data_IF_138769508232
#
_entry.id   IF_138769508232
#
_cell.length_a   1.000
_cell.length_b   1.000
_cell.length_c   1.000
_cell.angle_alpha   90.00
_cell.angle_beta   90.00
_cell.angle_gamma   90.00
#
_symmetry.space_group_name_H-M   'P 1'
#
loop_
_entity.id
_entity.type
_entity.pdbx_description
1 polymer ?
#
# COMPACT_ATOMS: atom_id res chain seq x y z
N UNK A 1 -6.74 -32.22 52.98
CA UNK A 1 -7.84 -33.10 52.12
C UNK A 1 -8.96 -32.55 50.88
N UNK A 2 -8.51 -31.33 50.11
CA UNK A 2 -9.34 -30.64 49.15
C UNK A 2 -8.75 -30.58 47.84
N UNK A 3 -9.13 -32.03 47.13
CA UNK A 3 -8.36 -31.67 45.81
C UNK A 3 -9.96 -32.87 44.96
N UNK A 4 -10.54 -33.16 45.74
CA UNK A 4 -11.50 -34.60 44.62
C UNK A 4 -12.83 -34.53 44.67
N UNK A 5 -13.46 -32.94 44.26
CA UNK A 5 -14.40 -32.31 43.80
C UNK A 5 -14.98 -31.84 42.62
N UNK A 6 -13.96 -32.02 41.57
CA UNK A 6 -14.50 -31.51 40.43
C UNK A 6 -14.54 -32.25 38.70
N UNK A 7 -14.65 -33.43 38.90
CA UNK A 7 -15.24 -34.51 37.93
C UNK A 7 -16.45 -35.11 37.70
N UNK A 8 -17.43 -34.73 38.73
CA UNK A 8 -18.63 -35.46 38.29
C UNK A 8 -19.64 -34.66 37.84
N UNK A 9 -19.57 -33.80 36.50
CA UNK A 9 -20.27 -33.23 36.03
C UNK A 9 -20.35 -32.86 34.36
N UNK A 10 -20.17 -33.96 33.84
CA UNK A 10 -19.97 -34.10 32.74
C UNK A 10 -20.69 -35.11 31.67
N UNK A 11 -21.52 -35.87 32.63
CA UNK A 11 -21.95 -36.90 32.11
C UNK A 11 -24.03 -36.37 32.01
N UNK A 12 -24.31 -35.82 31.67
CA UNK A 12 -25.58 -35.43 31.36
C UNK A 12 -25.71 -34.75 30.03
N UNK A 13 -26.12 -35.14 28.82
CA UNK A 13 -26.30 -34.43 27.26
C UNK A 13 -27.21 -35.57 26.72
N UNK A 14 -28.42 -35.34 26.80
CA UNK A 14 -28.82 -36.42 25.58
C UNK A 14 -29.33 -36.41 24.59
N UNK A 15 -28.95 -37.21 23.31
CA UNK A 15 -28.92 -37.22 22.15
C UNK A 15 -30.46 -37.23 21.54
N UNK A 16 -30.80 -36.80 20.42
CA UNK A 16 -32.16 -36.94 19.35
C UNK A 16 -32.76 -35.90 19.51
N UNK A 17 -33.11 -35.74 18.29
CA UNK A 17 -34.27 -35.70 17.89
C UNK A 17 -34.54 -35.13 16.32
N UNK A 18 -35.02 -36.03 15.55
CA UNK A 18 -34.76 -36.19 14.26
C UNK A 18 -35.83 -35.24 13.90
N UNK A 19 -35.62 -34.08 12.09
CA UNK A 19 -36.63 -33.49 11.53
C UNK A 19 -37.29 -34.33 10.50
N UNK A 20 -38.22 -34.27 10.25
CA UNK A 20 -38.87 -35.06 8.88
C UNK A 20 -39.14 -33.67 8.12
N UNK A 21 -38.47 -33.65 6.44
CA UNK A 21 -39.07 -33.20 5.34
C UNK A 21 -40.50 -33.31 5.45
N UNK A 22 -41.44 -32.70 4.20
CA UNK A 22 -42.27 -32.67 3.25
C UNK A 22 -41.49 -32.09 2.38
N UNK A 23 -42.63 -32.30 1.43
CA UNK A 23 -42.06 -31.93 0.12
C UNK A 23 -43.02 -31.09 -1.10
N UNK A 24 -42.23 -30.62 -1.85
CA UNK A 24 -42.57 -30.27 -3.17
C UNK A 24 -43.73 -29.01 -3.86
N UNK A 25 -43.54 -28.54 -4.71
CA UNK A 25 -44.12 -27.89 -5.48
C UNK A 25 -44.47 -25.99 -5.49
N UNK A 26 -44.54 -25.10 -6.09
CA UNK A 26 -44.75 -25.55 -7.66
C UNK A 26 -44.27 -24.33 -8.73
N UNK A 27 -43.82 -24.29 -9.69
CA UNK A 27 -43.87 -23.24 -10.65
C UNK A 27 -43.27 -21.41 -11.01
N UNK A 28 -42.40 -21.39 -11.37
CA UNK A 28 -42.11 -20.96 -12.79
C UNK A 28 -42.10 -19.33 -12.61
N UNK A 29 -40.91 -18.51 -12.82
CA UNK A 29 -40.71 -17.46 -14.06
C UNK A 29 -39.25 -17.16 -14.60
N UNK A 30 -39.87 -17.71 -15.79
CA UNK A 30 -38.06 -17.44 -16.50
C UNK A 30 -38.08 -15.90 -16.65
N UNK A 31 -37.20 -15.23 -16.31
CA UNK A 31 -36.19 -14.17 -16.67
C UNK A 31 -35.42 -14.02 -17.62
N UNK A 32 -35.62 -14.19 -18.99
CA UNK A 32 -34.16 -14.70 -19.68
C UNK A 32 -33.82 -13.28 -19.71
N UNK A 33 -32.64 -12.43 -19.08
CA UNK A 33 -31.86 -11.58 -19.04
C UNK A 33 -30.33 -11.73 -20.18
N UNK A 34 -30.51 -11.18 -20.80
CA UNK A 34 -29.44 -11.64 -22.09
C UNK A 34 -27.97 -11.38 -21.18
N UNK A 35 -27.26 -12.01 -20.78
CA UNK A 35 -26.13 -12.21 -20.52
C UNK A 35 -25.07 -12.43 -22.04
N UNK A 36 -24.82 -11.21 -22.69
CA UNK A 36 -24.08 -11.22 -23.67
C UNK A 36 -22.42 -11.38 -23.78
N UNK A 37 -22.02 -12.42 -23.56
CA UNK A 37 -20.84 -13.04 -23.27
C UNK A 37 -19.79 -11.89 -24.15
N UNK A 38 -18.96 -10.80 -23.71
CA UNK A 38 -17.96 -10.16 -23.72
C UNK A 38 -16.80 -11.02 -24.39
N UNK A 39 -15.92 -10.91 -25.02
CA UNK A 39 -14.93 -12.02 -25.24
C UNK A 39 -13.74 -11.90 -24.47
N UNK A 40 -13.21 -12.51 -23.89
CA UNK A 40 -12.59 -12.41 -22.57
C UNK A 40 -10.94 -12.45 -23.49
N UNK A 41 -10.20 -11.32 -23.16
CA UNK A 41 -9.43 -11.31 -24.27
C UNK A 41 -8.24 -11.30 -23.30
N UNK A 42 -7.83 -12.86 -23.67
CA UNK A 42 -6.79 -13.47 -22.96
C UNK A 42 -5.26 -12.89 -23.19
N UNK A 43 -4.88 -11.68 -22.12
CA UNK A 43 -3.45 -11.49 -22.18
C UNK A 43 -2.56 -12.14 -22.76
N UNK A 44 -1.90 -12.13 -23.80
CA UNK A 44 -0.41 -13.36 -24.04
C UNK A 44 0.44 -12.78 -23.04
N UNK A 45 0.61 -14.33 -22.57
CA UNK A 45 1.61 -14.18 -21.58
C UNK A 45 3.47 -14.03 -22.32
N UNK A 46 3.57 -13.37 -22.67
CA UNK A 46 4.36 -12.57 -23.63
C UNK A 46 5.11 -11.26 -23.75
N UNK A 47 4.34 -10.58 -23.25
CA UNK A 47 4.54 -8.75 -23.21
C UNK A 47 5.38 -8.94 -22.14
N UNK A 48 7.40 -8.75 -22.49
CA UNK A 48 7.70 -8.13 -21.86
C UNK A 48 7.64 -6.52 -20.69
N UNK A 49 7.19 -5.85 -20.03
CA UNK A 49 6.83 -4.90 -19.13
C UNK A 49 8.28 -4.34 -19.24
N UNK A 50 8.35 -3.95 -20.53
CA UNK A 50 10.24 -2.89 -20.34
C UNK A 50 9.88 -1.29 -19.06
N UNK A 51 10.20 -1.95 -18.24
CA UNK A 51 10.24 -0.51 -17.55
C UNK A 51 11.36 0.16 -17.89
N UNK A 52 11.17 1.67 -17.99
CA UNK A 52 12.15 2.95 -18.98
C UNK A 52 11.98 3.78 -18.07
N UNK A 53 12.20 3.64 -16.78
CA UNK A 53 13.71 4.56 -16.34
C UNK A 53 15.08 4.17 -16.86
N UNK A 54 15.75 4.64 -17.94
CA UNK A 54 16.68 3.84 -18.21
C UNK A 54 17.49 3.68 -17.32
N UNK A 55 17.79 2.24 -17.20
CA UNK A 55 19.25 1.67 -16.59
C UNK A 55 20.62 1.71 -17.67
N UNK A 56 20.87 2.96 -17.20
CA UNK A 56 21.62 2.89 -18.28
C UNK A 56 23.42 2.16 -17.75
N UNK A 57 23.96 1.42 -18.90
CA UNK A 57 24.66 0.56 -18.75
C UNK A 57 26.08 1.28 -18.17
N UNK A 58 26.48 -0.11 -17.39
CA UNK A 58 27.93 0.41 -16.24
C UNK A 58 28.92 0.68 -16.57
N UNK A 59 29.48 1.73 -16.37
CA UNK A 59 31.09 1.84 -17.00
C UNK A 59 31.57 2.01 -15.33
N UNK A 60 32.63 1.45 -15.01
CA UNK A 60 33.87 1.44 -13.93
C UNK A 60 34.79 2.67 -13.37
N UNK A 61 34.92 3.60 -13.07
CA UNK A 61 35.43 4.35 -12.67
C UNK A 61 36.08 4.57 -11.71
N UNK A 62 37.47 4.77 -11.68
CA UNK A 62 38.52 4.91 -9.73
C UNK A 62 38.04 6.27 -9.86
N UNK A 63 38.00 6.72 -8.64
CA UNK A 63 38.00 7.91 -7.71
C UNK A 63 39.39 8.59 -7.14
N UNK A 64 39.61 9.37 -7.63
CA UNK A 64 40.65 10.36 -7.22
C UNK A 64 40.35 11.16 -6.24
N UNK A 65 41.47 10.62 -4.95
CA UNK A 65 41.79 11.91 -3.91
C UNK A 65 42.62 12.75 -4.53
N UNK A 66 42.30 14.01 -4.69
CA UNK A 66 42.60 15.53 -4.97
C UNK A 66 41.55 16.57 -4.58
N UNK A 67 41.57 17.31 -3.40
CA UNK A 67 41.41 19.07 -2.94
C UNK A 67 40.16 19.01 -3.54
N UNK A 68 38.71 18.71 -2.62
CA UNK A 68 37.49 19.73 -2.86
C UNK A 68 36.27 18.22 -2.35
N UNK A 69 35.38 19.30 -1.86
CA UNK A 69 34.34 17.96 -1.03
C UNK A 69 33.35 18.54 -2.10
N UNK A 70 32.31 17.75 -2.34
CA UNK A 70 30.99 17.37 -3.14
C UNK A 70 30.31 16.49 -2.47
N UNK A 71 29.03 16.15 -1.70
CA UNK A 71 27.94 15.32 -1.00
C UNK A 71 27.43 14.06 -1.59
N UNK A 72 28.08 12.86 -1.63
CA UNK A 72 27.07 11.75 -2.07
C UNK A 72 26.33 11.14 -1.59
N UNK A 73 25.44 11.25 -0.67
CA UNK A 73 24.43 10.94 -0.06
C UNK A 73 23.92 11.29 1.14
N UNK A 74 21.99 12.06 0.86
CA UNK A 74 21.26 12.59 2.08
C UNK A 74 20.07 11.83 1.63
N UNK A 75 19.45 11.44 2.52
CA UNK A 75 17.95 11.56 2.89
C UNK A 75 17.40 11.35 4.45
N UNK A 76 16.47 12.39 4.73
CA UNK A 76 15.66 12.73 6.06
C UNK A 76 14.65 13.25 5.22
N UNK A 77 13.62 12.95 5.45
CA UNK A 77 11.99 12.81 4.79
C UNK A 77 10.91 13.70 6.24
N UNK A 78 11.12 14.67 7.00
CA UNK A 78 10.20 15.31 7.72
C UNK A 78 10.61 16.00 8.52
N UNK A 79 10.02 17.38 9.17
CA UNK A 79 10.74 18.20 10.41
C UNK A 79 11.35 19.34 9.03
N UNK A 80 12.22 19.06 8.51
CA UNK A 80 12.83 19.84 7.42
C UNK A 80 13.41 18.56 6.38
N UNK A 81 13.02 18.83 5.26
CA UNK A 81 13.10 18.38 4.39
C UNK A 81 14.83 17.89 3.67
N UNK A 82 15.39 17.06 3.13
CA UNK A 82 16.17 16.69 2.30
C UNK A 82 16.36 15.36 2.11
N UNK A 83 17.16 15.19 0.44
CA UNK A 83 17.19 14.12 -0.20
C UNK A 83 18.36 14.91 -1.71
N UNK A 84 19.32 14.04 -1.34
CA UNK A 84 20.34 14.70 -2.10
C UNK A 84 21.58 13.52 -2.30
N UNK A 85 21.94 13.22 -3.56
CA UNK A 85 23.51 12.82 -3.77
C UNK A 85 24.17 13.42 -4.79
N UNK A 86 25.36 14.27 -5.23
CA UNK A 86 25.70 15.25 -5.53
C UNK A 86 27.51 14.46 -6.02
N UNK A 87 28.12 14.25 -7.20
CA UNK A 87 28.96 14.85 -7.51
C UNK A 87 29.27 15.50 -8.60
N UNK A 88 30.52 16.64 -8.53
CA UNK A 88 31.29 17.11 -9.74
C UNK A 88 31.98 16.52 -10.67
N UNK A 89 31.75 17.01 -11.77
CA UNK A 89 31.06 18.07 -12.54
C UNK A 89 29.70 17.54 -12.85
N UNK A 90 29.59 15.93 -12.84
CA UNK A 90 28.05 15.46 -13.10
C UNK A 90 27.67 14.16 -11.98
N UNK A 91 27.06 14.58 -10.77
CA UNK A 91 25.59 13.47 -10.53
C UNK A 91 25.28 13.70 -9.86
N UNK A 92 23.96 14.43 -9.83
CA UNK A 92 23.19 14.80 -8.72
C UNK A 92 21.70 13.78 -8.59
N UNK A 93 21.26 14.69 -7.21
CA UNK A 93 20.00 14.80 -6.70
C UNK A 93 20.19 15.87 -5.70
N UNK A 94 19.22 16.75 -5.76
CA UNK A 94 19.09 17.17 -4.28
C UNK A 94 18.13 18.13 -3.81
N UNK A 95 17.33 17.80 -2.60
CA UNK A 95 16.00 18.96 -2.15
C UNK A 95 16.47 18.73 -0.79
N UNK A 96 16.56 19.84 -0.46
CA UNK A 96 16.81 20.14 1.17
C UNK A 96 16.43 21.42 1.46
N UNK A 97 15.84 21.58 2.74
CA UNK A 97 14.26 22.25 3.18
C UNK A 97 14.83 22.61 4.80
N UNK A 98 15.19 23.39 5.71
CA UNK A 98 15.36 24.79 5.45
C UNK A 98 17.05 25.01 5.26
N UNK A 99 17.91 24.61 5.38
CA UNK A 99 19.72 24.68 4.91
C UNK A 99 20.30 24.61 3.33
N UNK A 100 18.65 24.50 2.58
CA UNK A 100 18.99 24.84 1.13
C UNK A 100 19.28 24.24 0.67
N UNK A 101 18.92 23.33 -0.61
CA UNK A 101 19.08 23.36 -2.18
C UNK A 101 17.76 22.56 -2.58
N UNK A 102 16.44 23.92 -2.57
CA UNK A 102 15.44 23.38 -3.36
C UNK A 102 15.48 23.00 -4.53
N UNK A 103 15.66 22.05 -4.73
CA UNK A 103 15.21 21.03 -6.15
C UNK A 103 16.55 21.37 -7.37
N UNK A 104 17.28 20.01 -7.13
CA UNK A 104 18.27 19.77 -8.48
C UNK A 104 17.58 18.10 -8.47
N UNK A 105 18.15 17.51 -10.02
CA UNK A 105 17.19 16.45 -10.48
C UNK A 105 18.54 15.01 -11.25
N UNK A 106 18.89 15.00 -12.40
CA UNK A 106 19.26 14.13 -13.11
C UNK A 106 20.57 13.49 -11.93
N UNK A 107 20.52 12.19 -12.21
CA UNK A 107 21.71 11.24 -11.64
C UNK A 107 21.23 9.83 -11.94
N UNK A 108 22.34 8.85 -12.25
CA UNK A 108 23.12 7.82 -12.14
C UNK A 108 24.80 7.46 -12.99
N UNK A 109 25.22 6.87 -11.60
CA UNK A 109 25.92 5.40 -12.78
C UNK A 109 26.09 4.69 -11.17
N UNK A 110 25.11 3.51 -11.21
CA UNK A 110 25.09 2.86 -10.25
C UNK A 110 26.43 1.70 -10.20
N UNK A 111 26.81 1.88 -8.69
CA UNK A 111 27.64 0.39 -7.96
C UNK A 111 27.45 0.36 -6.81
N UNK A 112 26.63 -0.27 -6.35
CA UNK A 112 25.89 -0.79 -4.75
C UNK A 112 27.07 -0.81 -3.74
N UNK A 113 26.34 -0.15 -2.57
CA UNK A 113 26.96 -0.05 -1.28
C UNK A 113 26.15 0.26 -0.13
N UNK A 114 25.61 -0.83 0.75
CA UNK A 114 24.99 -0.52 1.64
C UNK A 114 24.14 0.46 1.86
N UNK A 115 23.60 1.14 1.44
CA UNK A 115 22.78 2.21 1.84
C UNK A 115 21.18 1.66 1.72
N UNK A 116 20.40 2.16 3.00
CA UNK A 116 19.43 1.87 2.90
C UNK A 116 17.87 2.44 1.97
N UNK A 117 18.59 3.36 1.29
CA UNK A 117 17.87 3.82 0.16
C UNK A 117 18.05 4.05 -0.79
N UNK A 118 17.12 4.26 -1.74
CA UNK A 118 17.08 4.57 -3.33
C UNK A 118 16.56 5.71 -3.84
N UNK A 119 16.63 6.25 -4.79
CA UNK A 119 16.05 7.93 -5.33
C UNK A 119 16.59 7.63 -6.94
N UNK A 120 15.21 7.39 -7.73
CA UNK A 120 15.18 7.71 -9.00
C UNK A 120 14.12 8.67 -9.58
N UNK A 121 14.41 8.85 -10.47
CA UNK A 121 13.55 9.76 -11.82
C UNK A 121 12.84 9.31 -12.20
N UNK A 122 11.37 9.37 -12.91
CA UNK A 122 10.51 8.90 -13.80
C UNK A 122 9.44 10.11 -14.53
N UNK A 123 8.88 9.71 -15.56
CA UNK A 123 7.42 10.41 -15.84
C UNK A 123 6.96 9.83 -15.38
N UNK A 124 5.97 10.21 -14.10
CA UNK A 124 4.87 9.33 -13.57
C UNK A 124 3.46 9.25 -14.23
N UNK A 125 3.23 10.68 -14.72
CA UNK A 125 1.84 11.15 -14.54
C UNK A 125 1.43 11.55 -16.68
N UNK A 126 2.26 11.24 -16.76
CA UNK A 126 2.57 11.19 -18.61
C UNK A 126 2.86 12.90 -19.17
N UNK A 127 3.27 13.86 -18.49
CA UNK A 127 3.24 15.26 -18.70
C UNK A 127 4.76 15.50 -19.21
N UNK A 128 5.38 14.50 -19.47
CA UNK A 128 6.86 14.51 -20.32
C UNK A 128 7.99 15.56 -18.86
N UNK A 129 7.80 16.05 -17.68
CA UNK A 129 8.58 16.04 -17.16
C UNK A 129 8.73 14.64 -16.31
N UNK A 130 9.63 15.04 -15.10
CA UNK A 130 9.84 13.78 -14.32
C UNK A 130 9.92 14.16 -12.69
N UNK A 131 9.19 13.35 -12.15
CA UNK A 131 9.45 13.32 -10.49
C UNK A 131 10.47 13.30 -10.06
N UNK A 132 10.51 13.51 -8.82
CA UNK A 132 12.04 12.43 -7.92
C UNK A 132 11.10 11.54 -7.15
N UNK A 133 11.38 10.58 -7.27
CA UNK A 133 10.67 9.43 -6.27
C UNK A 133 11.70 8.73 -5.24
N UNK A 134 11.63 8.45 -4.09
CA UNK A 134 12.24 8.62 -2.95
C UNK A 134 12.46 7.41 -2.22
N UNK A 135 12.90 5.97 -2.02
CA UNK A 135 12.52 5.12 -1.08
C UNK A 135 13.57 4.85 -0.42
N UNK A 136 13.07 4.74 1.38
CA UNK A 136 14.07 4.65 2.08
C UNK A 136 13.55 3.43 2.97
N UNK A 137 14.47 3.05 3.61
CA UNK A 137 14.47 1.48 3.98
C UNK A 137 14.38 1.66 5.74
N UNK A 138 13.09 1.88 6.33
CA UNK A 138 12.63 2.38 7.52
C UNK A 138 12.57 1.40 8.47
N UNK A 139 12.54 -0.12 8.02
CA UNK A 139 12.76 -0.63 9.08
C UNK A 139 12.20 -2.30 8.31
N UNK A 140 12.23 -3.64 9.30
CA UNK A 140 12.02 -4.87 8.84
C UNK A 140 10.20 -4.83 9.65
N UNK A 141 9.55 -5.56 9.59
CA UNK A 141 8.15 -6.17 10.27
C UNK A 141 8.64 -7.20 10.92
N UNK A 142 7.39 -7.70 12.01
CA UNK A 142 7.66 -8.47 12.65
C UNK A 142 7.82 -10.17 12.16
N UNK A 143 7.17 -10.31 10.84
CA UNK A 143 7.71 -11.30 10.22
C UNK A 143 8.88 -11.34 8.92
N UNK A 144 9.62 -10.25 9.45
CA UNK A 144 10.84 -10.28 8.58
C UNK A 144 10.95 -9.79 7.59
N UNK A 145 10.06 -8.80 6.90
CA UNK A 145 9.79 -8.25 5.67
C UNK A 145 10.38 -7.12 5.93
N UNK A 146 10.76 -6.16 4.66
CA UNK A 146 11.58 -4.88 4.65
C UNK A 146 10.20 -3.86 4.44
N UNK A 147 10.04 -2.71 4.94
CA UNK A 147 9.52 -1.62 5.25
C UNK A 147 10.22 -0.60 4.26
N UNK A 148 9.24 0.20 3.68
CA UNK A 148 10.15 0.99 2.56
C UNK A 148 9.08 2.61 2.97
N UNK A 149 9.79 3.60 3.46
CA UNK A 149 8.90 4.55 2.84
C UNK A 149 9.12 5.41 1.75
N UNK A 150 8.36 5.07 0.66
CA UNK A 150 8.48 5.95 -0.44
C UNK A 150 7.92 7.18 -0.23
N UNK A 151 8.80 8.58 -0.94
CA UNK A 151 8.33 9.94 -0.78
C UNK A 151 8.29 10.55 -2.40
N UNK A 152 7.27 11.05 -3.03
CA UNK A 152 7.22 11.52 -4.64
C UNK A 152 7.13 13.10 -4.64
N UNK A 153 7.89 13.60 -5.38
CA UNK A 153 7.98 15.27 -5.25
C UNK A 153 7.66 15.30 -6.50
N UNK A 154 6.32 15.97 -6.94
CA UNK A 154 6.36 16.46 -8.26
C UNK A 154 7.33 17.61 -9.16
N UNK A 155 7.53 17.12 -10.49
CA UNK A 155 8.14 18.63 -11.05
C UNK A 155 7.71 19.81 -10.49
N UNK A 156 9.32 20.18 -9.68
CA UNK A 156 8.41 22.07 -8.89
C UNK A 156 8.63 23.15 -10.29
N UNK A 157 9.20 23.02 -11.63
CA UNK A 157 9.62 24.07 -12.42
C UNK A 157 8.38 24.73 -13.10
N UNK A 158 6.84 24.45 -12.86
CA UNK A 158 5.97 24.90 -13.21
C UNK A 158 5.09 25.74 -11.99
N UNK A 159 4.97 24.83 -11.06
CA UNK A 159 4.23 24.42 -10.09
C UNK A 159 4.73 25.57 -8.50
N UNK A 160 6.28 25.48 -8.26
CA UNK A 160 6.99 25.95 -7.64
C UNK A 160 7.28 24.27 -6.24
N UNK A 161 7.39 24.60 -5.23
CA UNK A 161 7.49 23.35 -4.45
C UNK A 161 6.93 22.79 -3.45
N UNK A 162 5.91 21.83 -3.32
CA UNK A 162 4.96 21.36 -2.31
C UNK A 162 5.55 20.06 -1.68
N UNK A 163 5.03 19.96 -0.61
CA UNK A 163 5.74 18.51 0.15
C UNK A 163 5.27 17.66 -1.08
N UNK A 164 6.05 16.06 -0.73
CA UNK A 164 5.55 14.87 -1.07
C UNK A 164 4.72 14.19 -0.99
N UNK A 165 3.96 13.65 -1.88
CA UNK A 165 3.28 12.45 -1.64
C UNK A 165 4.33 11.47 -0.74
N UNK A 166 3.44 10.87 0.43
CA UNK A 166 4.28 10.03 1.08
C UNK A 166 3.31 8.83 1.29
N UNK A 167 4.09 7.80 0.90
CA UNK A 167 3.16 6.07 1.65
C UNK A 167 4.07 4.75 1.93
N UNK A 168 3.68 3.82 2.55
CA UNK A 168 5.30 2.87 2.88
C UNK A 168 4.67 1.80 1.70
N UNK A 169 5.35 1.05 1.73
CA UNK A 169 5.09 -0.37 0.77
C UNK A 169 6.04 -1.28 0.99
N UNK A 170 5.63 -2.55 1.58
CA UNK A 170 6.46 -3.80 1.80
C UNK A 170 6.97 -4.20 0.61
N UNK A 171 8.70 -4.60 0.78
CA UNK A 171 9.19 -5.01 -0.25
C UNK A 171 9.43 -3.98 -1.39
N UNK A 172 10.82 -3.50 -2.07
CA UNK A 172 10.68 -2.65 -2.78
C UNK A 172 11.92 -3.14 -3.94
N UNK A 173 11.87 -2.45 -5.44
CA UNK A 173 12.70 -2.32 -6.50
C UNK A 173 12.25 -1.32 -7.23
N UNK A 174 12.89 -0.49 -7.79
CA UNK A 174 12.73 0.61 -8.79
C UNK A 174 12.12 -0.36 -10.08
N UNK A 175 12.67 -1.22 -10.63
CA UNK A 175 12.03 -1.88 -11.23
C UNK A 175 11.29 -3.45 -11.00
N UNK A 176 9.85 -2.91 -11.52
CA UNK A 176 9.33 -4.07 -10.45
C UNK A 176 7.75 -3.14 -9.28
N UNK A 177 8.41 -1.89 -8.89
CA UNK A 177 7.30 -1.33 -8.48
C UNK A 177 6.75 -0.38 -9.16
N UNK A 178 7.88 0.18 -10.21
CA UNK A 178 7.33 1.32 -11.75
C UNK A 178 7.38 0.45 -12.65
N UNK A 179 6.41 0.61 -13.48
CA UNK A 179 6.39 -0.52 -14.85
C UNK A 179 5.63 0.34 -15.97
N UNK A 180 5.85 0.47 -16.96
CA UNK A 180 5.42 0.93 -17.96
C UNK A 180 4.40 -0.26 -18.62
N UNK A 181 3.10 -0.31 -19.10
CA UNK A 181 2.18 -0.69 -19.40
C UNK A 181 2.20 -0.45 -20.79
N UNK A 182 2.07 -1.48 -21.94
CA UNK A 182 2.33 -1.74 -23.20
C UNK A 182 1.02 -0.39 -23.38
N UNK A 183 0.72 0.28 -24.38
CA UNK A 183 -0.37 0.72 -24.27
C UNK A 183 -1.10 1.62 -23.36
N UNK A 184 -0.89 2.18 -22.56
CA UNK A 184 -1.00 2.85 -21.20
C UNK A 184 0.18 4.01 -21.22
N UNK A 185 -0.49 5.28 -21.14
CA UNK A 185 0.46 6.59 -21.30
C UNK A 185 1.09 6.89 -20.36
N UNK A 186 0.48 6.57 -19.02
CA UNK A 186 0.58 6.55 -17.60
C UNK A 186 1.84 5.33 -16.97
N UNK A 187 2.73 5.65 -15.53
CA UNK A 187 3.62 4.69 -15.45
C UNK A 187 2.82 4.12 -14.38
N UNK A 188 2.73 2.95 -14.31
CA UNK A 188 1.93 2.02 -13.41
C UNK A 188 2.61 1.67 -12.69
N UNK A 189 2.21 2.13 -10.78
CA UNK A 189 2.45 1.91 -9.77
C UNK A 189 2.64 0.45 -9.30
N UNK A 190 3.30 -0.58 -8.66
CA UNK A 190 2.89 -1.51 -8.25
C UNK A 190 2.96 -1.31 -6.83
N UNK A 191 1.99 -1.09 -5.54
CA UNK A 191 2.06 -0.68 -4.62
C UNK A 191 2.00 -2.26 -3.51
N UNK A 192 3.24 -2.85 -2.63
CA UNK A 192 3.05 -3.44 -2.15
C UNK A 192 2.80 -4.03 -0.47
N UNK A 193 2.46 -4.84 -0.21
CA UNK A 193 2.13 -5.11 1.37
C UNK A 193 1.68 -6.34 1.71
N UNK A 194 2.08 -7.07 3.16
CA UNK A 194 1.65 -8.15 3.83
C UNK A 194 0.67 -8.20 4.41
N UNK A 195 -0.23 -8.90 4.72
CA UNK A 195 -2.47 -9.01 5.20
C UNK A 195 -2.29 -10.27 5.56
N UNK A 196 -2.80 -10.04 6.67
CA UNK A 196 -2.98 -11.41 7.30
C UNK A 196 -4.18 -11.82 6.80
N UNK A 197 -4.40 -13.01 6.23
CA UNK A 197 -5.23 -13.94 5.69
C UNK A 197 -6.72 -13.38 6.49
N UNK A 198 -7.49 -13.03 5.60
CA UNK A 198 -8.75 -13.21 6.24
C UNK A 198 -9.89 -14.42 5.45
N UNK A 199 -9.29 -15.01 4.57
CA UNK A 199 -10.55 -15.85 4.29
C UNK A 199 -9.99 -18.03 4.80
N UNK A 200 -8.81 -17.98 5.31
CA UNK A 200 -9.50 -19.20 5.66
C UNK A 200 -9.17 -19.79 7.15
N UNK A 201 -9.54 -20.56 7.78
CA UNK A 201 -9.98 -21.35 8.55
C UNK A 201 -8.77 -21.30 9.54
N UNK A 202 -8.91 -20.95 11.22
CA UNK A 202 -7.80 -20.89 11.95
C UNK A 202 -6.92 -22.60 12.07
N UNK A 203 -6.81 -23.47 11.34
CA UNK A 203 -6.31 -24.37 11.39
C UNK A 203 -4.68 -24.23 10.43
N UNK A 204 -4.48 -23.41 9.91
CA UNK A 204 -3.58 -22.82 8.76
C UNK A 204 -2.59 -21.78 9.45
N UNK A 205 -3.15 -21.50 10.66
CA UNK A 205 -2.72 -20.02 11.06
C UNK A 205 -1.45 -19.57 10.81
N UNK A 206 -0.59 -20.14 11.26
CA UNK A 206 0.93 -19.98 11.01
C UNK A 206 1.33 -20.11 9.13
N UNK A 207 0.31 -20.19 8.50
CA UNK A 207 0.63 -19.80 6.94
C UNK A 207 -0.26 -18.43 6.14
N UNK A 208 -0.53 -17.20 7.78
CA UNK A 208 -1.71 -16.69 7.26
C UNK A 208 -1.38 -15.39 6.96
N UNK A 209 -0.09 -15.20 6.20
CA UNK A 209 0.15 -13.90 5.48
C UNK A 209 -0.20 -14.19 3.78
N UNK A 210 -0.01 -13.05 3.29
CA UNK A 210 -0.52 -13.03 2.22
C UNK A 210 -0.08 -11.66 1.24
N UNK A 211 0.92 -11.84 0.82
CA UNK A 211 1.49 -10.78 -0.60
C UNK A 211 0.81 -9.56 -1.36
N UNK A 212 0.43 -8.98 -1.31
CA UNK A 212 -0.80 -8.35 -2.07
C UNK A 212 -0.32 -7.13 -2.89
N UNK A 213 -0.32 -7.02 -4.43
CA UNK A 213 0.10 -5.97 -5.04
C UNK A 213 -1.24 -4.96 -5.62
N UNK A 214 -0.97 -3.94 -5.14
CA UNK A 214 -2.28 -2.88 -5.88
C UNK A 214 -1.80 -1.87 -6.67
N UNK A 215 -2.79 -1.34 -7.48
CA UNK A 215 -2.03 -0.56 -8.87
C UNK A 215 -2.75 0.80 -8.76
N UNK A 216 -1.90 1.49 -8.93
CA UNK A 216 -2.11 3.17 -9.02
C UNK A 216 -1.11 4.08 -10.05
N UNK A 217 -2.16 5.09 -10.59
CA UNK A 217 -1.03 6.03 -11.23
C UNK A 217 -0.67 6.89 -10.55
N UNK A 218 0.18 7.61 -10.40
CA UNK A 218 0.53 9.04 -9.49
C UNK A 218 -0.51 9.97 -10.57
N UNK A 219 -0.37 11.15 -9.95
CA UNK A 219 -1.25 12.50 -10.50
C UNK A 219 -0.85 13.51 -9.67
N UNK A 220 -0.62 14.59 -9.70
CA UNK A 220 -0.11 15.96 -8.78
C UNK A 220 -0.04 15.54 -7.91
N UNK A 221 0.22 14.74 -7.12
CA UNK A 221 1.09 14.46 -5.86
C UNK A 221 0.01 13.37 -5.13
N UNK A 222 -0.57 13.05 -5.80
CA UNK A 222 -1.70 12.13 -4.77
C UNK A 222 -1.39 10.66 -5.83
N UNK A 223 -2.42 9.28 -5.69
CA UNK A 223 -2.00 8.12 -5.80
C UNK A 223 -4.26 8.25 -6.00
N UNK A 224 -4.19 7.72 -7.87
CA UNK A 224 -5.36 7.14 -8.44
C UNK A 224 -5.45 5.68 -8.59
N UNK A 225 -6.54 4.98 -7.84
CA UNK A 225 -6.50 3.38 -8.03
C UNK A 225 -6.87 3.24 -9.63
N UNK A 226 -6.06 2.27 -10.30
CA UNK A 226 -6.63 1.35 -11.40
C UNK A 226 -7.74 0.72 -11.54
N UNK A 227 -8.61 1.01 -11.86
CA UNK A 227 -10.07 0.55 -12.00
C UNK A 227 -10.13 -0.36 -12.79
N UNK A 228 -10.79 -1.55 -12.32
CA UNK A 228 -10.17 -2.75 -13.28
C UNK A 228 -9.27 -3.41 -13.31
N UNK A 229 -7.78 -3.24 -12.56
CA UNK A 229 -6.84 -4.43 -13.25
C UNK A 229 -6.89 -4.62 -11.96
N UNK A 230 -6.49 -6.12 -11.72
CA UNK A 230 -6.99 -7.25 -11.03
C UNK A 230 -5.81 -6.78 -10.28
N UNK A 231 -5.86 -7.24 -8.20
CA UNK A 231 -5.29 -7.55 -7.29
C UNK A 231 -3.97 -8.79 -7.58
N UNK A 232 -3.20 -8.50 -7.60
CA UNK A 232 -2.02 -9.89 -7.20
C UNK A 232 -2.17 -9.99 -6.13
N UNK A 233 -2.12 -11.56 -5.76
CA UNK A 233 -2.17 -12.01 -4.44
C UNK A 233 -1.27 -13.39 -4.38
N UNK A 234 0.09 -13.43 -3.54
CA UNK A 234 1.07 -14.39 -3.44
C UNK A 234 0.78 -14.76 -2.09
N UNK A 235 0.61 -15.86 -1.87
CA UNK A 235 0.29 -16.60 -0.84
C UNK A 235 2.20 -16.75 0.05
N UNK A 236 2.21 -16.57 1.79
CA UNK A 236 3.26 -16.95 2.01
C UNK A 236 3.72 -18.45 1.94
N UNK A 237 4.97 -18.85 1.51
CA UNK A 237 5.18 -20.56 1.64
C UNK A 237 7.17 -20.44 1.41
N UNK A 238 7.44 -21.78 2.15
CA UNK A 238 8.82 -21.81 2.31
C UNK A 238 9.52 -21.96 0.45
N UNK A 239 9.07 -21.77 -0.35
CA UNK A 239 9.18 -21.41 -1.80
C UNK A 239 10.13 -19.53 -2.22
N UNK A 240 9.47 -19.15 -1.39
CA UNK A 240 9.84 -17.69 -1.29
C UNK A 240 11.44 -17.59 -0.48
N UNK A 241 11.94 -18.21 -0.15
CA UNK A 241 13.35 -18.32 -0.07
C UNK A 241 14.20 -19.34 -0.97
N UNK A 242 13.27 -20.00 -1.45
CA UNK A 242 14.25 -21.20 -2.72
C UNK A 242 14.60 -20.55 -4.09
N UNK A 243 13.86 -19.21 -4.26
CA UNK A 243 14.14 -18.62 -5.31
C UNK A 243 15.12 -17.88 -5.05
N UNK A 244 16.26 -17.21 -5.63
CA UNK A 244 17.89 -16.44 -5.82
C UNK A 244 16.90 -15.20 -5.13
N UNK A 245 17.13 -14.72 -4.34
CA UNK A 245 16.75 -13.27 -3.53
C UNK A 245 17.24 -11.92 -4.79
N UNK A 246 18.50 -12.67 -5.11
CA UNK A 246 19.15 -11.75 -5.76
C UNK A 246 18.87 -10.98 -7.21
N UNK A 247 17.70 -11.87 -7.80
CA UNK A 247 16.88 -11.34 -8.80
C UNK A 247 15.37 -10.85 -8.99
N UNK A 248 14.65 -11.09 -8.28
CA UNK A 248 13.52 -10.96 -8.52
C UNK A 248 12.99 -9.25 -7.52
N UNK A 249 12.11 -8.68 -8.85
CA UNK A 249 10.99 -7.98 -8.25
C UNK A 249 10.20 -7.81 -7.20
N UNK A 250 9.33 -6.94 -6.56
CA UNK A 250 7.88 -6.83 -6.26
C UNK A 250 6.68 -7.53 -7.75
N UNK A 251 7.02 -7.02 -8.95
CA UNK A 251 6.01 -7.55 -9.97
C UNK A 251 6.62 -9.02 -10.45
N UNK A 252 8.21 -9.55 -9.86
CA UNK A 252 7.98 -11.09 -10.44
C UNK A 252 7.56 -11.94 -9.37
N UNK A 253 7.51 -11.20 -8.34
CA UNK A 253 7.00 -12.26 -7.20
C UNK A 253 5.74 -12.39 -7.39
N UNK A 254 4.76 -11.12 -8.03
CA UNK A 254 3.52 -11.50 -8.07
C UNK A 254 3.11 -11.31 -9.68
N UNK A 255 3.71 -12.03 -10.45
CA UNK A 255 3.33 -12.60 -11.88
C UNK A 255 4.01 -13.92 -12.08
N UNK A 256 4.79 -14.22 -10.77
CA UNK A 256 4.73 -15.78 -10.84
C UNK A 256 3.31 -16.54 -11.12
N UNK A 257 3.28 -17.73 -11.49
CA UNK A 257 2.20 -18.59 -11.91
C UNK A 257 1.46 -19.05 -10.24
N UNK A 258 2.10 -18.97 -9.48
CA UNK A 258 1.45 -19.44 -8.14
C UNK A 258 0.59 -18.67 -7.30
N UNK A 259 0.82 -17.00 -8.05
CA UNK A 259 0.00 -16.27 -7.23
C UNK A 259 -1.76 -15.76 -7.81
N UNK A 260 -1.98 -15.74 -7.27
CA UNK A 260 -4.10 -15.76 -7.40
C UNK A 260 -4.27 -14.15 -7.73
N UNK A 261 -5.22 -14.00 -8.66
CA UNK A 261 -6.11 -12.41 -8.65
C UNK A 261 -7.10 -12.35 -8.07
N UNK A 262 -7.38 -11.44 -8.02
CA UNK A 262 -8.74 -10.79 -7.43
C UNK A 262 -9.21 -9.60 -7.89
N UNK A 263 -10.39 -9.45 -8.36
CA UNK A 263 -11.27 -8.04 -9.17
C UNK A 263 -11.90 -7.28 -7.90
N UNK A 264 -11.63 -7.63 -6.71
CA UNK A 264 -12.00 -6.56 -5.40
C UNK A 264 -10.89 -6.75 -4.35
N UNK A 265 -11.19 -5.69 -3.42
CA UNK A 265 -10.17 -5.57 -2.15
C UNK A 265 -9.68 -7.07 -1.57
N UNK A 266 -9.02 -7.50 -1.18
CA UNK A 266 -8.74 -9.16 -0.30
C UNK A 266 -9.21 -8.72 1.40
N UNK A 267 -8.99 -7.07 1.48
CA UNK A 267 -9.16 -6.53 3.15
C UNK A 267 -10.83 -6.73 3.47
N UNK A 268 -11.80 -6.52 1.89
CA UNK A 268 -12.84 -5.94 2.71
C UNK A 268 -14.15 -6.40 2.20
N UNK A 269 -13.45 -7.94 1.86
CA UNK A 269 -14.06 -8.96 1.58
C UNK A 269 -15.29 -9.61 2.59
N UNK A 270 -14.96 -9.34 3.84
CA UNK A 270 -15.33 -10.33 5.49
C UNK A 270 -17.02 -9.11 5.61
N UNK A 271 -17.84 -9.91 6.75
CA UNK A 271 -19.08 -9.16 7.27
C UNK A 271 -18.39 -7.77 7.78
N UNK A 272 -19.74 -6.73 7.28
CA UNK A 272 -19.64 -5.38 7.68
C UNK A 272 -20.16 -5.50 9.39
N UNK A 273 -19.51 -4.90 10.03
CA UNK A 273 -20.04 -4.88 11.80
C UNK A 273 -20.89 -3.89 12.15
N UNK A 274 -20.19 -2.64 11.53
CA UNK A 274 -20.92 -1.10 11.66
C UNK A 274 -20.20 -0.28 10.27
N UNK A 275 -21.23 0.71 10.34
CA UNK A 275 -21.05 1.55 9.26
C UNK A 275 -21.51 3.28 10.00
N UNK A 276 -20.42 3.85 9.46
CA UNK A 276 -20.61 5.38 9.97
C UNK A 276 -20.46 6.36 9.12
N UNK A 277 -21.19 7.60 8.53
CA UNK A 277 -21.21 8.26 7.21
C UNK A 277 -21.01 9.84 7.54
N UNK A 278 -20.15 10.90 7.06
CA UNK A 278 -20.53 11.77 7.97
C UNK A 278 -18.89 12.72 6.58
N UNK A 279 -18.77 14.17 7.00
CA UNK A 279 -17.83 14.78 6.32
C UNK A 279 -16.31 14.92 7.04
N UNK A 280 -15.83 15.08 6.30
CA UNK A 280 -14.25 15.92 6.88
C UNK A 280 -14.50 16.47 7.37
N UNK A 281 -14.43 17.34 8.72
CA UNK A 281 -14.46 18.87 8.94
C UNK A 281 -12.90 19.50 9.14
N UNK A 282 -11.71 18.29 10.00
CA UNK A 282 -10.93 19.00 10.36
C UNK A 282 -9.69 17.57 10.18
N UNK A 283 -8.59 18.04 9.75
CA UNK A 283 -7.73 17.25 9.67
C UNK A 283 -6.44 17.78 10.12
N UNK A 284 -5.25 16.74 11.17
CA UNK A 284 -4.52 17.36 12.17
C UNK A 284 -3.71 16.26 11.62
N UNK A 285 -1.92 16.58 11.84
CA UNK A 285 -1.00 16.01 12.19
C UNK A 285 -0.96 16.29 14.24
N UNK A 286 -0.59 15.46 14.55
CA UNK A 286 -0.47 15.82 16.09
C UNK A 286 0.99 14.68 16.34
N UNK A 287 1.79 15.50 17.57
CA UNK A 287 3.10 14.99 18.06
C UNK A 287 2.54 13.97 19.12
N UNK A 288 2.94 12.67 18.77
CA UNK A 288 2.84 11.86 20.23
C UNK A 288 3.95 11.81 20.80
N UNK A 289 3.38 11.03 21.82
CA UNK A 289 4.90 11.20 23.41
C UNK A 289 6.33 10.89 22.84
N UNK A 290 5.89 10.02 21.62
CA UNK A 290 7.43 9.01 21.38
C UNK A 290 8.01 10.02 20.42
N UNK A 291 7.65 11.11 19.92
CA UNK A 291 7.90 11.64 19.13
C UNK A 291 7.58 11.77 17.27
N UNK A 292 6.62 10.70 17.54
CA UNK A 292 6.28 10.90 15.98
C UNK A 292 5.13 11.54 15.70
N UNK A 293 4.97 11.37 14.62
CA UNK A 293 3.49 12.20 14.23
C UNK A 293 2.17 11.30 13.80
N UNK A 294 1.16 11.57 14.66
CA UNK A 294 -0.04 10.79 14.32
C UNK A 294 -1.35 11.27 13.09
N UNK A 295 -1.84 10.80 11.76
CA UNK A 295 -2.70 11.72 11.50
C UNK A 295 -4.43 11.74 12.02
N UNK A 296 -4.82 12.88 12.77
CA UNK A 296 -5.85 12.90 13.33
C UNK A 296 -6.94 13.59 12.71
N UNK A 297 -8.35 12.70 12.42
CA UNK A 297 -9.19 13.26 11.58
C UNK A 297 -10.43 13.26 12.50
N UNK A 298 -11.17 14.71 12.19
CA UNK A 298 -12.32 14.71 12.70
C UNK A 298 -13.64 14.65 11.76
N UNK A 299 -14.61 14.06 12.27
CA UNK A 299 -16.11 13.58 11.23
C UNK A 299 -16.87 14.57 11.94
N UNK A 300 -17.76 14.84 10.93
CA UNK A 300 -18.80 15.47 11.02
C UNK A 300 -19.82 14.61 10.50
N UNK A 301 -20.73 13.95 11.38
CA UNK A 301 -21.94 12.93 11.33
C UNK A 301 -22.73 12.97 10.93
N UNK A 302 -23.39 12.21 10.15
CA UNK A 302 -24.76 12.64 9.66
C UNK A 302 -26.27 12.45 10.76
N UNK A 303 -25.64 12.59 12.09
CA UNK A 303 -26.40 12.50 13.71
C UNK A 303 -26.06 13.80 13.84
N UNK A 304 -25.19 14.63 13.46
CA UNK A 304 -24.85 16.13 13.61
C UNK A 304 -23.76 16.09 15.37
N UNK A 305 -23.53 14.96 15.76
CA UNK A 305 -22.02 15.25 16.16
C UNK A 305 -20.57 15.25 15.58
N UNK A 306 -19.93 15.86 16.51
CA UNK A 306 -18.86 15.63 15.58
C UNK A 306 -17.51 14.38 16.45
N UNK A 307 -16.71 13.93 15.72
CA UNK A 307 -16.14 12.78 16.14
C UNK A 307 -14.69 12.85 15.87
N UNK A 308 -14.38 12.82 16.69
CA UNK A 308 -12.46 12.47 16.39
C UNK A 308 -12.03 10.99 16.22
N UNK A 309 -11.04 10.69 15.36
CA UNK A 309 -10.28 9.22 14.89
C UNK A 309 -8.87 9.70 14.48
N UNK A 310 -8.19 8.61 14.52
CA UNK A 310 -6.94 8.51 14.60
C UNK A 310 -6.44 7.38 13.67
N UNK A 311 -5.73 7.31 12.51
CA UNK A 311 -4.96 6.80 11.73
C UNK A 311 -4.03 5.53 12.40
N UNK A 312 -4.16 4.45 13.25
CA UNK A 312 -3.18 3.73 13.56
C UNK A 312 -2.95 2.34 12.29
N UNK A 313 -1.16 2.98 12.60
CA UNK A 313 -0.33 1.77 11.77
C UNK A 313 -0.18 0.47 11.83
N UNK A 314 -1.64 -0.35 12.32
CA UNK A 314 -1.17 -1.47 12.79
C UNK A 314 -2.22 -2.10 11.88
N UNK A 315 -2.47 -3.06 11.57
CA UNK A 315 -3.86 -4.25 10.44
C UNK A 315 -5.05 -4.16 11.49
N UNK A 316 -5.21 -4.27 12.80
CA UNK A 316 -6.20 -4.19 13.57
C UNK A 316 -6.17 -2.71 14.43
N UNK A 317 -7.03 -2.67 15.06
CA UNK A 317 -7.82 -1.94 15.39
C UNK A 317 -8.38 -2.52 16.79
N UNK A 318 -8.07 -2.05 18.35
CA UNK A 318 -8.45 -2.33 19.63
C UNK A 318 -9.40 -0.88 20.20
N UNK A 319 -8.84 0.12 19.76
CA UNK A 319 -10.08 1.51 20.30
C UNK A 319 -11.16 2.16 19.21
N UNK A 320 -11.70 1.90 19.93
CA UNK A 320 -13.09 2.93 18.80
C UNK A 320 -13.24 3.45 18.19
N UNK A 321 -11.82 4.78 18.35
CA UNK A 321 -11.52 5.63 17.72
C UNK A 321 -10.61 5.49 16.60
N UNK A 322 -9.29 4.25 16.66
CA UNK A 322 -8.72 4.27 15.80
C UNK A 322 -9.33 3.98 14.17
N UNK A 323 -8.74 3.63 13.46
CA UNK A 323 -9.01 3.34 12.22
C UNK A 323 -7.00 2.48 11.29
N UNK A 324 -7.43 1.74 10.81
CA UNK A 324 -6.42 1.43 9.75
C UNK A 324 -5.89 1.51 8.35
N UNK A 325 -6.87 1.75 7.66
CA UNK A 325 -6.75 2.07 6.26
C UNK A 325 -7.49 3.04 5.91
N UNK A 326 -6.71 4.32 4.82
CA UNK A 326 -7.69 4.89 3.73
C UNK A 326 -8.16 4.22 2.60
N UNK A 327 -9.23 4.75 2.05
CA UNK A 327 -9.39 3.59 0.84
C UNK A 327 -10.36 4.87 -0.10
N UNK A 328 -10.32 4.34 -1.45
CA UNK A 328 -11.20 5.39 -2.59
C UNK A 328 -12.35 4.71 -2.62
N UNK A 329 -13.58 5.84 -2.58
CA UNK A 329 -15.26 4.68 -2.01
C UNK A 329 -15.69 4.46 -3.04
N UNK A 330 -15.20 4.68 -4.20
CA UNK A 330 -15.90 5.01 -5.78
C UNK A 330 -15.44 3.17 -6.07
N UNK A 331 -14.26 3.05 -5.73
CA UNK A 331 -13.11 1.92 -7.11
C UNK A 331 -13.22 0.21 -5.32
N UNK A 332 -13.30 0.79 -4.61
CA UNK A 332 -13.35 -0.14 -3.16
C UNK A 332 -11.63 -0.64 -3.26
N UNK A 333 -11.06 0.67 -3.84
CA UNK A 333 -9.74 -0.14 -3.77
C UNK A 333 -8.54 0.62 -2.34
N UNK A 334 -8.23 -0.11 -1.67
CA UNK A 334 -7.45 0.77 -0.25
C UNK A 334 -6.09 1.79 -0.47
N UNK A 335 -5.71 2.85 -0.43
CA UNK A 335 -4.79 3.23 -0.68
C UNK A 335 -3.34 2.56 0.50
N UNK A 336 -1.94 2.63 -0.08
CA UNK A 336 -1.49 1.62 0.94
C UNK A 336 -1.21 2.63 2.29
N UNK A 337 -0.42 1.92 3.38
CA UNK A 337 -0.24 2.26 4.74
C UNK A 337 0.42 3.73 4.59
N UNK A 338 0.47 4.47 5.63
CA UNK A 338 0.60 5.80 5.77
C UNK A 338 0.63 6.76 4.72
N UNK A 339 -0.07 6.74 4.13
CA UNK A 339 -0.66 7.20 3.05
C UNK A 339 -0.86 8.59 3.59
N UNK A 340 -0.03 9.71 2.73
CA UNK A 340 -0.17 11.26 2.96
C UNK A 340 0.19 11.65 1.20
N UNK A 341 -0.87 12.29 0.45
CA UNK A 341 -0.69 13.01 -0.37
C UNK A 341 -0.58 14.18 -0.11
N UNK A 342 0.52 14.97 -1.54
CA UNK A 342 0.89 16.18 -1.02
C UNK A 342 0.21 17.13 0.04
N UNK A 343 -1.35 17.37 -1.03
CA UNK A 343 -1.87 18.29 -0.04
C UNK A 343 -3.25 18.00 0.78
N UNK A 344 -2.86 16.73 1.92
CA UNK A 344 -3.44 16.10 2.85
C UNK A 344 -4.87 16.83 3.14
N UNK A 345 -4.87 18.31 3.43
CA UNK A 345 -5.99 18.91 3.70
C UNK A 345 -7.03 19.12 2.72
N UNK A 346 -6.48 20.18 1.51
CA UNK A 346 -6.82 20.09 0.09
C UNK A 346 -7.82 18.48 -0.40
N UNK A 347 -6.72 17.84 -0.01
CA UNK A 347 -7.50 16.57 -0.41
C UNK A 347 -8.47 15.31 0.60
N UNK A 348 -8.80 16.21 2.05
CA UNK A 348 -9.22 15.08 2.87
C UNK A 348 -10.77 15.85 3.03
N UNK A 349 -10.34 17.82 3.26
CA UNK A 349 -11.77 18.71 4.34
C UNK A 349 -13.00 18.56 2.83
N UNK A 350 -13.80 18.39 3.59
CA UNK A 350 -14.79 18.50 2.86
C UNK A 350 -15.29 17.53 2.05
N UNK A 351 -14.47 16.03 2.36
CA UNK A 351 -15.26 15.20 2.10
C UNK A 351 -16.32 14.36 2.46
N UNK A 352 -16.80 13.57 1.63
CA UNK A 352 -18.27 13.13 2.49
C UNK A 352 -17.36 11.36 2.33
N UNK A 353 -17.24 11.07 3.58
CA UNK A 353 -16.85 9.53 3.71
C UNK A 353 -17.64 8.56 4.30
N UNK A 354 -17.56 7.15 4.46
CA UNK A 354 -17.98 6.05 5.12
C UNK A 354 -16.58 5.46 5.92
N UNK A 355 -17.00 5.29 7.24
CA UNK A 355 -16.03 4.79 8.04
C UNK A 355 -16.60 3.18 8.16
N UNK A 356 -15.74 2.74 8.13
CA UNK A 356 -16.72 0.60 7.78
C UNK A 356 -15.69 0.18 8.79
N UNK A 357 -16.48 -1.24 9.21
CA UNK A 357 -15.93 -1.64 10.51
C UNK A 357 -15.84 -3.22 9.67
N UNK A 358 -14.83 -3.64 9.67
CA UNK A 358 -15.03 -5.19 8.88
C UNK A 358 -14.76 -6.08 9.79
N UNK A 359 -15.44 -7.25 9.95
CA UNK A 359 -15.01 -8.10 11.24
C UNK A 359 -13.18 -9.38 10.27
N UNK A 360 -12.87 -8.94 11.58
CA UNK A 360 -11.26 -10.06 11.22
C UNK A 360 -11.81 -11.42 11.72
N UNK A 361 -11.17 -12.68 11.46
CA UNK A 361 -10.89 -13.73 11.75
C UNK A 361 -10.33 -14.24 13.22
N UNK A 362 -9.94 -12.83 14.04
CA UNK A 362 -9.15 -12.99 15.00
C UNK A 362 -10.00 -12.75 16.31
N UNK A 363 -11.69 -12.35 16.06
CA UNK A 363 -12.62 -11.28 16.75
C UNK A 363 -12.11 -10.32 16.68
N UNK A 364 -11.24 -9.27 16.34
CA UNK A 364 -10.69 -8.16 16.21
C UNK A 364 -11.80 -7.25 14.89
N UNK A 365 -11.21 -5.78 15.05
CA UNK A 365 -12.28 -4.82 14.17
C UNK A 365 -11.30 -4.42 13.27
N UNK A 366 -11.26 -4.48 11.46
CA UNK A 366 -10.58 -3.39 10.57
C UNK A 366 -11.57 -2.22 10.14
N UNK A 367 -11.15 -1.06 11.50
CA UNK A 367 -11.75 0.06 10.77
C UNK A 367 -11.28 0.63 9.25
N UNK A 368 -11.82 1.18 8.48
CA UNK A 368 -11.61 1.63 6.85
C UNK A 368 -11.84 2.97 6.76
N UNK A 369 -11.18 3.94 6.65
CA UNK A 369 -11.55 5.17 6.34
C UNK A 369 -11.98 5.42 4.52
N UNK A 370 -13.50 5.13 4.35
CA UNK A 370 -13.29 5.59 2.80
C UNK A 370 -13.25 6.78 2.00
N UNK A 371 -12.95 7.52 1.38
CA UNK A 371 -13.26 8.97 1.03
C UNK A 371 -13.49 9.00 -0.56
#
# INVERSE_FOLDING_TARGET
>A
MLRLLLLALWLLWPVNTRVPNPLTNTSTAETKALSQVLPSTAQQPGSTSSFSARPFPHQRFAASNDRGITEVQCVRLNAQWSVCKHIIPDLFFALVKDRRIVGTWPGAIIAGGGSRYEAVIADLDGDHKTELIVADCTGINTAGHVLWQLSIFPNFEERGFSKPLQFTTEQYAAAGTFLQTPGDPLCNLLITEWQMRVFEPRSEAFKAYDYIGRWYHYKEGALEPIVGRQFRVRRWSDDWYRVPLRRQTPYDWLAHPASKTFTAEPLTRTDIVAEVSGEIVRVAKVATEHGSERLDISLHLQNGTTREYHLYGDDLTDEPDQFCHIGEARTGILFPQDYEPADLKAWLIGKQVRMVDYKSPFNAVRRILWV
#
